data_IF_528039032152
#
_entry.id   IF_528039032152
#
_cell.length_a   1.000
_cell.length_b   1.000
_cell.length_c   1.000
_cell.angle_alpha   90.00
_cell.angle_beta   90.00
_cell.angle_gamma   90.00
#
_symmetry.space_group_name_H-M   'P 1'
#
loop_
_entity.id
_entity.type
_entity.pdbx_description
1 polymer ?
#
# COMPACT_ATOMS: atom_id res chain seq x y z
N UNK A 1 -14.05 36.76 -38.98
CA UNK A 1 -12.85 35.94 -38.75
C UNK A 1 -12.21 35.51 -36.97
N UNK A 2 -12.41 36.61 -36.44
CA UNK A 2 -11.49 37.23 -35.01
C UNK A 2 -12.46 35.99 -34.25
N UNK A 3 -13.94 35.57 -34.30
CA UNK A 3 -14.79 35.03 -32.87
C UNK A 3 -14.13 33.83 -33.12
N UNK A 4 -13.23 33.04 -34.27
CA UNK A 4 -13.22 31.84 -34.27
C UNK A 4 -11.70 31.47 -33.10
N UNK A 5 -10.91 32.52 -33.69
CA UNK A 5 -9.51 32.36 -32.44
C UNK A 5 -9.82 32.53 -30.86
N UNK A 6 -10.47 33.15 -30.85
CA UNK A 6 -10.93 33.07 -29.42
C UNK A 6 -11.53 31.72 -28.57
N UNK A 7 -12.66 31.28 -29.68
CA UNK A 7 -13.09 29.99 -28.71
C UNK A 7 -12.12 29.23 -28.64
N UNK A 8 -10.82 28.62 -29.27
CA UNK A 8 -9.73 28.04 -29.52
C UNK A 8 -8.75 28.19 -28.17
N UNK A 9 -8.49 29.57 -28.05
CA UNK A 9 -7.57 29.48 -27.08
C UNK A 9 -8.08 29.58 -26.00
N UNK A 10 -10.09 29.98 -25.54
CA UNK A 10 -10.40 29.16 -24.38
C UNK A 10 -10.73 27.63 -24.21
N UNK A 11 -10.47 27.15 -25.20
CA UNK A 11 -10.40 25.65 -25.20
C UNK A 11 -9.19 25.10 -24.96
N UNK A 12 -8.23 25.71 -25.24
CA UNK A 12 -6.91 25.24 -24.84
C UNK A 12 -6.51 25.03 -23.32
N UNK A 13 -6.71 26.60 -22.77
CA UNK A 13 -6.52 26.79 -21.71
C UNK A 13 -7.40 26.10 -20.92
N UNK A 14 -8.65 25.91 -20.88
CA UNK A 14 -9.48 25.12 -20.37
C UNK A 14 -8.97 23.65 -19.80
N UNK A 15 -8.46 22.54 -21.22
CA UNK A 15 -7.60 21.53 -21.48
C UNK A 15 -6.70 21.44 -20.22
N UNK A 16 -5.36 22.36 -20.71
CA UNK A 16 -4.06 22.56 -19.62
C UNK A 16 -5.01 22.19 -18.35
N UNK A 17 -5.77 23.33 -17.81
CA UNK A 17 -6.21 23.50 -16.46
C UNK A 17 -6.83 22.16 -15.67
N UNK A 18 -7.32 21.22 -16.76
CA UNK A 18 -7.88 20.00 -16.52
C UNK A 18 -7.08 19.35 -16.44
N UNK A 19 -6.24 19.00 -16.76
CA UNK A 19 -4.83 17.97 -16.89
C UNK A 19 -3.88 18.64 -15.32
N UNK A 20 -3.94 19.82 -15.09
CA UNK A 20 -3.02 19.91 -14.17
C UNK A 20 -3.72 19.33 -12.44
N UNK A 21 -5.24 19.37 -12.61
CA UNK A 21 -6.07 19.34 -11.69
C UNK A 21 -5.97 17.66 -11.42
N UNK A 22 -5.91 17.15 -12.33
CA UNK A 22 -5.81 15.54 -12.23
C UNK A 22 -4.72 15.33 -11.62
N UNK A 23 -3.32 15.92 -12.27
CA UNK A 23 -2.22 15.37 -11.78
C UNK A 23 -1.30 15.67 -10.24
N UNK A 24 -2.24 16.41 -10.18
CA UNK A 24 -2.30 16.87 -8.61
C UNK A 24 -3.11 16.01 -7.63
N UNK A 25 -4.33 15.52 -7.91
CA UNK A 25 -5.17 14.73 -7.05
C UNK A 25 -4.52 13.20 -7.51
N UNK A 26 -3.52 12.71 -8.44
CA UNK A 26 -3.20 11.64 -8.37
C UNK A 26 -1.98 11.57 -7.79
N UNK A 27 -1.25 12.71 -7.61
CA UNK A 27 -0.05 12.80 -6.98
C UNK A 27 -0.50 12.61 -5.41
N UNK A 28 -1.49 13.43 -4.32
CA UNK A 28 -1.92 13.16 -3.23
C UNK A 28 -2.43 11.95 -2.99
N UNK A 29 -3.26 10.95 -4.22
CA UNK A 29 -3.46 9.48 -3.45
C UNK A 29 -2.27 8.73 -3.37
N UNK A 30 -1.29 8.56 -4.10
CA UNK A 30 -0.52 7.85 -4.40
C UNK A 30 1.02 8.29 -2.80
N UNK A 31 0.84 9.86 -2.41
CA UNK A 31 1.45 10.02 -1.66
C UNK A 31 1.17 9.65 -0.35
N UNK A 32 -0.31 9.66 -0.09
CA UNK A 32 -0.77 9.40 0.84
C UNK A 32 -0.95 7.96 1.31
N UNK A 33 -1.11 6.99 0.18
CA UNK A 33 -1.17 5.13 1.13
C UNK A 33 0.26 4.95 0.78
N UNK A 34 1.19 5.58 0.09
CA UNK A 34 2.37 5.82 0.82
C UNK A 34 2.83 5.77 2.07
N UNK A 35 2.53 7.27 2.43
CA UNK A 35 2.90 7.61 4.39
C UNK A 35 1.94 6.09 4.84
N UNK A 36 0.65 6.26 4.79
CA UNK A 36 -0.17 5.37 5.22
C UNK A 36 0.76 3.83 5.34
N UNK A 37 1.16 3.49 4.29
CA UNK A 37 1.89 1.68 4.46
C UNK A 37 3.10 2.02 5.47
N UNK A 38 3.89 3.36 5.31
CA UNK A 38 5.05 3.27 6.21
C UNK A 38 4.41 3.23 8.00
N UNK A 39 3.15 4.03 8.04
CA UNK A 39 2.45 4.14 9.33
C UNK A 39 1.68 2.73 9.36
N UNK A 40 1.30 2.10 8.72
CA UNK A 40 0.96 0.22 8.94
C UNK A 40 1.98 -0.09 9.66
N UNK A 41 3.38 0.01 9.08
CA UNK A 41 4.29 -1.20 9.66
C UNK A 41 4.52 -0.85 11.13
N UNK A 42 4.60 0.40 11.40
CA UNK A 42 5.39 1.09 12.40
C UNK A 42 4.03 1.16 13.60
N UNK A 43 3.13 0.46 12.93
CA UNK A 43 2.22 0.65 14.23
C UNK A 43 1.39 -1.00 14.34
N UNK A 44 2.01 -1.99 13.51
CA UNK A 44 2.31 -3.17 13.66
C UNK A 44 3.59 -3.51 14.64
N UNK A 45 4.34 -2.69 14.47
CA UNK A 45 5.83 -2.93 15.39
C UNK A 45 5.94 -2.49 16.74
N UNK A 46 4.97 -1.61 16.54
CA UNK A 46 4.83 -1.12 18.04
C UNK A 46 3.42 -1.90 19.07
N UNK A 47 2.86 -2.93 18.07
CA UNK A 47 1.73 -3.80 18.98
C UNK A 47 1.42 -3.39 19.16
N UNK A 48 0.75 -1.83 18.31
CA UNK A 48 -0.56 -1.20 18.34
C UNK A 48 -1.70 -2.69 17.56
N UNK A 49 -2.46 -3.25 18.39
CA UNK A 49 -3.52 -3.68 17.82
C UNK A 49 -4.81 -3.38 17.55
N UNK A 50 -5.27 -2.09 18.25
CA UNK A 50 -6.31 -0.84 17.96
C UNK A 50 -5.98 -0.14 16.80
N UNK A 51 -4.66 -0.04 16.29
CA UNK A 51 -4.24 0.84 15.35
C UNK A 51 -4.19 0.28 13.81
N UNK A 52 -3.84 -1.27 14.03
CA UNK A 52 -3.61 -2.03 12.86
C UNK A 52 -5.32 -2.34 12.76
N UNK A 53 -6.29 -2.26 13.33
CA UNK A 53 -7.29 -2.57 13.30
C UNK A 53 -8.66 -1.28 12.53
N UNK A 54 -7.84 -0.49 12.78
CA UNK A 54 -8.06 0.87 11.85
C UNK A 54 -8.18 0.98 10.80
N UNK A 55 -6.82 0.67 10.65
CA UNK A 55 -6.09 0.71 9.01
C UNK A 55 -6.45 -0.59 8.19
N UNK A 56 -7.49 -1.63 8.46
CA UNK A 56 -7.60 -2.96 7.79
C UNK A 56 -9.01 -2.78 7.47
N UNK A 57 -9.49 -3.06 6.27
CA UNK A 57 -10.89 -3.41 6.10
C UNK A 57 -11.30 -4.90 6.56
N UNK A 58 -12.34 -4.94 7.28
CA UNK A 58 -12.96 -5.98 7.98
C UNK A 58 -12.41 -7.11 7.31
N UNK A 59 -12.55 -7.50 5.85
CA UNK A 59 -12.13 -8.63 5.19
C UNK A 59 -11.30 -8.59 4.32
N UNK A 60 -9.89 -7.72 5.02
CA UNK A 60 -8.63 -8.13 4.66
C UNK A 60 -8.62 -9.17 4.31
N UNK A 61 -7.57 -9.87 3.40
CA UNK A 61 -7.35 -11.47 2.56
C UNK A 61 -5.99 -11.00 3.23
N UNK A 62 -5.05 -11.79 3.79
CA UNK A 62 -3.64 -12.13 3.43
C UNK A 62 -3.24 -13.16 2.37
N UNK A 63 -1.95 -12.83 2.17
CA UNK A 63 -1.34 -13.97 1.09
C UNK A 63 0.07 -13.98 1.15
N UNK A 64 0.70 -15.35 0.48
CA UNK A 64 1.88 -15.32 0.54
C UNK A 64 2.69 -16.16 -0.56
N UNK A 65 3.54 -15.61 -1.30
CA UNK A 65 3.62 -16.08 -2.74
C UNK A 65 2.35 -16.65 -3.53
N UNK A 66 1.40 -15.61 -3.71
CA UNK A 66 -0.05 -16.23 -4.21
C UNK A 66 -1.12 -17.16 -3.71
N UNK A 67 -0.65 -17.60 -2.21
CA UNK A 67 -1.64 -18.15 -1.43
C UNK A 67 -2.54 -17.70 -0.81
N UNK A 68 -3.43 -17.65 -0.63
CA UNK A 68 -4.44 -16.92 0.53
C UNK A 68 -4.33 -17.78 1.08
N UNK A 69 -4.21 -16.96 2.39
CA UNK A 69 -4.44 -17.96 3.80
C UNK A 69 -5.86 -17.50 4.53
N UNK A 70 -6.42 -19.00 4.15
CA UNK A 70 -8.15 -18.21 4.47
C UNK A 70 -8.34 -18.07 5.96
N UNK A 71 -9.72 -17.51 6.11
CA UNK A 71 -10.00 -17.93 7.69
C UNK A 71 -9.09 -16.75 8.47
N UNK A 72 -7.96 -16.09 7.75
CA UNK A 72 -7.52 -14.94 8.61
C UNK A 72 -7.76 -13.68 8.08
N UNK A 73 -8.77 -13.16 9.10
CA UNK A 73 -9.00 -11.69 8.77
C UNK A 73 -8.21 -10.41 9.69
N UNK A 74 -8.78 -9.58 10.07
CA UNK A 74 -9.02 -8.16 10.66
C UNK A 74 -8.57 -8.73 11.87
N UNK A 75 -9.11 -9.34 12.75
CA UNK A 75 -9.19 -9.90 14.36
C UNK A 75 -7.81 -10.76 14.34
N UNK A 76 -7.50 -11.73 13.20
CA UNK A 76 -6.38 -12.30 13.46
C UNK A 76 -5.00 -11.09 13.04
N UNK A 77 -5.05 -10.81 12.23
CA UNK A 77 -4.11 -9.66 12.14
C UNK A 77 -3.51 -8.87 13.69
N UNK A 78 -4.43 -8.36 14.01
CA UNK A 78 -4.69 -7.29 15.42
C UNK A 78 -3.84 -8.55 16.38
N UNK A 79 -4.30 -10.25 16.70
CA UNK A 79 -3.77 -10.80 17.62
C UNK A 79 -2.12 -11.43 17.13
N UNK A 80 -2.01 -11.37 16.00
CA UNK A 80 -0.96 -11.36 15.63
C UNK A 80 0.23 -9.93 16.09
N UNK A 81 -0.26 -8.86 15.97
CA UNK A 81 0.26 -7.84 16.21
C UNK A 81 0.43 -7.10 17.95
N UNK A 82 -0.67 -7.42 18.53
CA UNK A 82 -0.37 -7.89 19.75
C UNK A 82 0.61 -8.88 20.42
N UNK A 83 0.67 -9.71 19.83
CA UNK A 83 1.71 -10.86 20.25
C UNK A 83 2.99 -10.57 19.91
N UNK A 84 3.27 -9.38 18.93
CA UNK A 84 4.38 -8.89 18.70
C UNK A 84 5.13 -8.46 19.82
N UNK A 85 4.19 -7.36 21.04
CA UNK A 85 4.79 -6.26 22.28
C UNK A 85 6.50 -7.29 22.48
N UNK A 86 7.35 -6.30 22.54
CA UNK A 86 8.78 -6.71 22.54
C UNK A 86 9.51 -7.26 21.38
N UNK A 87 8.77 -8.03 20.81
CA UNK A 87 9.66 -8.72 19.79
C UNK A 87 9.84 -7.69 18.78
N UNK A 88 9.66 -6.82 17.99
CA UNK A 88 9.89 -6.12 16.99
C UNK A 88 10.81 -4.56 17.80
N UNK A 89 12.88 -4.55 18.02
CA UNK A 89 13.31 -3.72 18.63
C UNK A 89 13.00 -2.68 17.53
N UNK A 90 13.50 -2.50 16.42
CA UNK A 90 14.19 -1.77 15.58
C UNK A 90 13.48 -2.50 14.12
N UNK A 91 12.71 -1.16 13.49
CA UNK A 91 11.91 -1.52 11.82
C UNK A 91 12.55 -0.69 11.30
N UNK A 92 12.33 -0.82 10.02
CA UNK A 92 12.81 0.14 8.66
C UNK A 92 11.85 -0.28 7.29
N UNK A 93 11.36 0.67 6.88
CA UNK A 93 10.44 0.63 5.81
C UNK A 93 11.10 1.67 4.83
N UNK A 94 10.94 1.49 3.33
CA UNK A 94 11.49 1.67 2.30
C UNK A 94 10.13 1.89 1.06
N UNK A 95 9.58 2.72 0.95
CA UNK A 95 8.56 2.79 -0.28
C UNK A 95 8.97 1.69 -1.65
N UNK A 96 8.75 1.26 -2.53
CA UNK A 96 9.03 1.04 -3.77
C UNK A 96 8.39 1.20 -4.80
N UNK A 97 7.13 1.79 -4.29
CA UNK A 97 6.24 1.92 -5.57
C UNK A 97 5.13 2.09 -4.64
N UNK A 98 4.09 3.17 -5.89
CA UNK A 98 2.62 3.33 -5.51
C UNK A 98 1.80 3.16 -6.62
N UNK A 99 0.84 2.85 -6.93
CA UNK A 99 -0.13 2.52 -8.39
C UNK A 99 -0.98 3.03 -7.82
N UNK A 100 -1.95 3.72 -8.42
CA UNK A 100 -3.29 3.52 -8.58
C UNK A 100 -4.28 3.47 -9.67
N UNK A 101 -5.07 2.00 -9.06
CA UNK A 101 -5.75 1.26 -9.92
C UNK A 101 -6.98 1.59 -9.98
N UNK A 102 -7.86 3.04 -9.68
CA UNK A 102 -9.15 3.79 -9.71
C UNK A 102 -9.22 4.22 -8.66
N UNK A 103 -10.09 5.25 -8.44
CA UNK A 103 -10.65 6.78 -8.10
C UNK A 103 -10.52 5.91 -6.11
N UNK A 104 -10.87 5.07 -6.29
CA UNK A 104 -11.08 4.26 -4.76
C UNK A 104 -10.15 2.83 -4.46
N UNK A 105 -8.97 2.95 -5.33
CA UNK A 105 -8.36 1.82 -5.24
C UNK A 105 -6.71 1.89 -5.10
N UNK A 106 -6.20 1.35 -4.79
CA UNK A 106 -4.21 1.86 -5.15
C UNK A 106 -3.24 0.46 -4.32
N UNK A 107 -2.41 0.54 -5.17
CA UNK A 107 -1.58 -0.61 -4.77
C UNK A 107 -0.38 0.04 -4.29
N UNK A 108 0.30 -0.24 -2.92
CA UNK A 108 1.57 -0.13 -2.63
C UNK A 108 2.76 -0.79 -2.69
N UNK A 109 3.93 -0.93 -2.71
CA UNK A 109 4.94 -1.61 -2.77
C UNK A 109 6.11 -1.45 -1.49
N UNK A 110 6.24 -2.07 -0.88
CA UNK A 110 7.08 -1.93 0.43
C UNK A 110 7.96 -3.03 0.68
N UNK A 111 9.41 -2.26 1.09
CA UNK A 111 10.24 -3.11 1.99
C UNK A 111 10.26 -2.93 3.03
N UNK A 112 10.52 -3.99 4.27
CA UNK A 112 10.88 -3.64 5.26
C UNK A 112 11.87 -4.62 5.69
N UNK A 113 12.94 -3.81 6.75
CA UNK A 113 13.33 -4.81 8.38
C UNK A 113 13.05 -4.54 9.20
N UNK A 114 13.05 -5.54 10.19
CA UNK A 114 12.78 -5.84 11.57
C UNK A 114 13.68 -6.35 12.02
N UNK A 115 13.99 -5.89 13.06
CA UNK A 115 15.08 -6.85 14.15
C UNK A 115 13.78 -7.62 14.89
N UNK A 116 13.60 -8.79 14.89
CA UNK A 116 12.38 -9.37 15.67
C UNK A 116 14.01 -10.47 16.96
N UNK A 117 13.25 -10.61 17.83
CA UNK A 117 13.66 -11.57 18.74
C UNK A 117 13.52 -12.81 17.93
N UNK A 118 14.63 -13.51 18.47
CA UNK A 118 15.11 -14.77 17.78
C UNK A 118 15.29 -15.60 16.75
N UNK A 119 14.85 -14.22 15.75
CA UNK A 119 14.95 -14.46 14.68
C UNK A 119 15.83 -13.41 13.53
N UNK A 120 16.21 -12.72 14.60
CA UNK A 120 17.20 -11.93 13.83
C UNK A 120 17.07 -10.45 13.14
N UNK A 121 17.36 -10.40 11.88
CA UNK A 121 17.04 -9.31 10.95
C UNK A 121 15.93 -9.76 9.98
N UNK A 122 15.45 -9.42 9.88
CA UNK A 122 13.81 -10.15 8.69
C UNK A 122 13.63 -9.25 7.94
N UNK A 123 14.64 -9.08 6.43
CA UNK A 123 14.36 -7.97 5.45
C UNK A 123 12.98 -9.12 4.32
N UNK A 124 12.15 -7.93 4.49
CA UNK A 124 10.95 -8.54 3.53
C UNK A 124 10.40 -7.51 2.76
N UNK A 125 9.43 -8.17 1.68
CA UNK A 125 8.94 -7.34 0.78
C UNK A 125 7.25 -7.64 0.56
N UNK A 126 6.70 -6.66 0.73
CA UNK A 126 4.80 -6.50 1.04
C UNK A 126 4.88 -5.79 0.09
N UNK A 127 2.92 -6.17 -0.46
CA UNK A 127 2.65 -5.21 -1.53
C UNK A 127 0.88 -5.29 -0.65
N UNK A 128 0.83 -3.92 -0.43
CA UNK A 128 -0.60 -3.81 0.37
C UNK A 128 -1.72 -3.33 -1.09
N UNK A 129 -2.64 -3.79 -0.47
CA UNK A 129 -3.82 -3.32 -1.69
C UNK A 129 -4.92 -2.53 -0.91
N UNK A 130 -4.98 -1.11 -1.18
CA UNK A 130 -5.68 0.10 -0.48
C UNK A 130 -7.09 -0.07 -1.25
N UNK A 131 -8.39 0.34 -0.54
CA UNK A 131 -9.49 0.83 -0.94
C UNK A 131 -10.20 1.74 -0.11
N UNK A 132 -10.80 2.78 -0.78
CA UNK A 132 -11.43 3.72 0.06
C UNK A 132 -13.46 3.37 0.11
N UNK A 133 -13.46 4.12 1.41
CA UNK A 133 -14.89 2.88 1.90
C UNK A 133 -16.09 3.79 2.43
N UNK A 134 -16.67 4.55 1.39
CA UNK A 134 -17.83 5.52 1.67
C UNK A 134 -18.05 7.04 0.79
N UNK A 135 -16.90 6.81 0.17
CA UNK A 135 -16.91 8.07 -0.93
C UNK A 135 -15.79 8.65 -0.57
N UNK A 136 -15.39 10.19 -1.32
CA UNK A 136 -14.08 10.71 -1.26
C UNK A 136 -13.37 11.28 0.15
N UNK A 137 -13.90 11.50 0.87
CA UNK A 137 -13.34 11.60 2.43
C UNK A 137 -13.44 10.13 3.12
N UNK A 138 -13.86 9.26 2.72
CA UNK A 138 -13.40 7.99 3.80
C UNK A 138 -12.41 7.98 3.70
N UNK A 139 -11.77 7.01 4.92
CA UNK A 139 -10.52 6.82 4.57
C UNK A 139 -10.24 5.69 3.94
N UNK A 140 -8.42 5.19 3.68
CA UNK A 140 -8.47 4.22 3.14
C UNK A 140 -8.12 3.45 4.04
N UNK A 141 -8.26 1.80 3.71
CA UNK A 141 -8.34 0.87 3.95
C UNK A 141 -7.79 -0.02 3.20
N UNK A 142 -6.69 -0.89 3.85
CA UNK A 142 -5.96 -2.24 3.38
C UNK A 142 -6.57 -3.08 3.73
N UNK A 143 -7.02 -3.80 2.00
CA UNK A 143 -8.22 -4.59 1.69
C UNK A 143 -7.14 -5.72 1.60
N UNK A 144 -6.08 -6.04 1.04
CA UNK A 144 -5.32 -7.02 0.86
C UNK A 144 -3.78 -6.72 1.41
N UNK A 145 -3.15 -7.85 2.35
CA UNK A 145 -1.65 -8.30 2.09
C UNK A 145 -0.94 -8.80 1.52
N UNK A 146 0.32 -8.87 0.90
CA UNK A 146 0.75 -9.83 0.16
C UNK A 146 1.90 -9.97 0.21
N UNK A 147 2.27 -10.96 1.20
CA UNK A 147 4.00 -11.18 1.31
C UNK A 147 4.97 -11.62 -0.01
N UNK A 148 5.84 -11.13 -0.86
CA UNK A 148 6.04 -11.49 -2.07
C UNK A 148 7.71 -12.06 -1.56
N UNK A 149 8.23 -11.21 -0.76
CA UNK A 149 9.74 -12.24 -0.37
C UNK A 149 9.85 -11.87 1.25
N UNK A 150 10.14 -12.83 1.75
CA UNK A 150 11.25 -13.44 3.48
C UNK A 150 12.39 -13.56 3.38
N UNK A 151 13.32 -12.92 4.08
CA UNK A 151 14.67 -13.31 4.37
C UNK A 151 14.95 -13.00 2.78
N UNK A 152 14.27 -12.36 2.19
CA UNK A 152 15.20 -11.61 0.62
C UNK A 152 14.49 -12.37 -0.14
N UNK A 153 14.15 -13.94 0.37
CA UNK A 153 13.83 -14.74 -1.25
C UNK A 153 12.32 -14.63 -1.70
N UNK A 154 12.29 -15.04 -2.43
CA UNK A 154 11.03 -15.05 -3.36
C UNK A 154 9.70 -16.00 -2.18
N UNK A 155 8.90 -15.69 -1.57
CA UNK A 155 7.60 -16.94 -1.03
C UNK A 155 7.58 -17.56 -2.21
N UNK A 156 7.51 -18.58 -2.05
CA UNK A 156 7.22 -20.06 -3.11
C UNK A 156 5.53 -19.95 -3.63
N UNK A 157 4.91 -19.47 -5.15
CA UNK A 157 4.02 -19.66 -5.51
C UNK A 157 3.86 -18.85 -6.51
N UNK A 158 4.79 -18.50 -7.06
CA UNK A 158 4.69 -16.66 -8.07
C UNK A 158 3.58 -16.91 -9.12
N UNK A 159 3.18 -16.16 -9.29
CA UNK A 159 2.24 -15.88 -10.58
C UNK A 159 1.97 -14.34 -10.46
N UNK A 160 2.75 -13.66 -10.49
CA UNK A 160 2.35 -11.82 -10.87
C UNK A 160 3.42 -11.63 -11.62
N UNK A 161 2.85 -10.94 -12.65
CA UNK A 161 3.85 -10.28 -13.53
C UNK A 161 4.90 -9.48 -13.42
N UNK A 162 4.73 -9.03 -11.90
CA UNK A 162 6.04 -8.00 -11.05
C UNK A 162 7.32 -8.19 -11.24
N UNK A 163 7.61 -9.57 -11.22
CA UNK A 163 8.83 -10.11 -10.59
C UNK A 163 9.82 -9.63 -11.33
N UNK A 164 9.82 -9.77 -12.99
CA UNK A 164 10.32 -9.90 -14.21
C UNK A 164 10.94 -7.68 -14.24
N UNK A 165 9.75 -7.13 -13.60
CA UNK A 165 10.59 -5.19 -13.40
C UNK A 165 11.46 -5.13 -12.27
N UNK A 166 11.78 -6.44 -11.26
CA UNK A 166 12.49 -5.80 -9.96
C UNK A 166 13.86 -6.10 -10.12
N UNK A 167 14.06 -7.47 -11.38
CA UNK A 167 15.45 -7.95 -11.45
C UNK A 167 16.03 -7.35 -12.86
N UNK A 168 15.01 -6.37 -13.60
CA UNK A 168 16.11 -5.81 -14.85
C UNK A 168 16.30 -3.86 -14.44
N UNK A 169 16.83 -3.98 -12.40
CA UNK A 169 17.63 -2.84 -12.58
C UNK A 169 18.48 -2.61 -11.11
#
# INVERSE_FOLDING_TARGET
MLKQGLLVLGLCTFLSGGVLAAGWLVTTTRERVTTESARFVEVFAAADAAGVGRMLDERVIFSSGGESLRGRGREWAMGVAAGMRGQISDVAVKPLGAVEDGPDAARTRIWVRAAVADAGIVPSTWELSWRRTGGRDAAWKIVKIDCLRLYGEPVRGESSAWVRWADER
#
